data_IF_703200036099
#
_entry.id   IF_703200036099
#
_cell.length_a   1.000
_cell.length_b   1.000
_cell.length_c   1.000
_cell.angle_alpha   90.00
_cell.angle_beta   90.00
_cell.angle_gamma   90.00
#
_symmetry.space_group_name_H-M   'P 1'
#
loop_
_entity.id
_entity.type
_entity.pdbx_description
1 polymer ?
#
# COMPACT_ATOMS: atom_id res chain seq x y z
N UNK A 1 -24.63 2.14 6.59
CA UNK A 1 -23.61 1.98 7.39
C UNK A 1 -23.07 1.51 8.90
N UNK A 2 -22.60 0.09 9.09
CA UNK A 2 -22.31 -0.27 10.35
C UNK A 2 -20.86 0.86 10.79
N UNK A 3 -20.59 0.59 11.90
CA UNK A 3 -19.31 0.97 12.65
C UNK A 3 -18.20 0.49 12.14
N UNK A 4 -18.36 -0.85 11.56
CA UNK A 4 -17.09 -1.95 11.03
C UNK A 4 -17.25 -1.42 9.48
N UNK A 5 -18.37 -0.68 9.24
CA UNK A 5 -18.19 -0.69 7.75
C UNK A 5 -17.60 0.77 7.24
N UNK A 6 -17.78 1.60 8.50
CA UNK A 6 -17.20 3.04 8.61
C UNK A 6 -15.55 2.86 8.64
N UNK A 7 -15.43 2.38 9.88
CA UNK A 7 -13.63 2.05 10.39
C UNK A 7 -13.20 1.46 8.64
N UNK A 8 -13.72 0.28 8.14
CA UNK A 8 -12.90 0.02 6.81
C UNK A 8 -12.95 0.96 5.52
N UNK A 9 -13.97 1.84 5.69
CA UNK A 9 -14.12 2.76 4.73
C UNK A 9 -12.84 3.99 4.72
N UNK A 10 -12.45 4.06 6.28
CA UNK A 10 -11.69 5.21 6.92
C UNK A 10 -10.62 4.87 6.37
N UNK A 11 -9.86 2.98 6.83
CA UNK A 11 -8.50 2.49 6.81
C UNK A 11 -8.06 2.32 5.22
N UNK A 12 -9.28 2.01 4.12
CA UNK A 12 -9.20 2.11 2.69
C UNK A 12 -8.60 3.21 2.17
N UNK A 13 -9.55 4.26 2.45
CA UNK A 13 -8.85 5.56 2.34
C UNK A 13 -7.69 6.27 2.35
N UNK A 14 -7.30 6.06 3.92
CA UNK A 14 -5.65 5.89 4.29
C UNK A 14 -4.77 5.44 3.23
N UNK A 15 -5.16 4.40 3.00
CA UNK A 15 -4.10 3.61 2.23
C UNK A 15 -3.99 4.36 1.16
N UNK A 16 -5.20 4.41 -0.11
CA UNK A 16 -5.23 5.04 -1.30
C UNK A 16 -4.88 6.52 -1.10
N UNK A 17 -4.53 7.04 0.02
CA UNK A 17 -4.10 8.56 0.03
C UNK A 17 -2.81 8.30 0.03
N UNK A 18 -2.27 7.21 0.62
CA UNK A 18 -0.54 7.09 0.69
C UNK A 18 -0.91 6.70 -0.54
N UNK A 19 -1.10 5.84 -1.28
CA UNK A 19 -0.65 4.97 -2.55
C UNK A 19 -0.41 6.75 -3.87
N UNK A 20 -1.77 7.29 -3.37
CA UNK A 20 -1.86 8.96 -4.35
C UNK A 20 -0.56 9.44 -4.33
N UNK A 21 0.29 9.88 -3.09
CA UNK A 21 1.44 10.54 -2.75
C UNK A 21 2.54 9.80 -3.62
N UNK A 22 2.70 8.41 -3.92
CA UNK A 22 3.72 7.95 -4.60
C UNK A 22 3.59 8.28 -5.91
N UNK A 23 2.59 8.71 -6.65
CA UNK A 23 2.36 9.54 -7.87
C UNK A 23 2.67 10.50 -8.30
N UNK A 24 2.51 11.43 -6.79
CA UNK A 24 3.03 13.18 -6.87
C UNK A 24 4.07 12.89 -7.07
N UNK A 25 5.34 12.16 -6.45
CA UNK A 25 7.02 12.17 -6.40
C UNK A 25 7.49 12.36 -7.69
N UNK A 26 8.24 13.49 -7.11
CA UNK A 26 9.14 13.90 -8.46
C UNK A 26 10.71 13.22 -8.42
N UNK A 27 10.71 12.48 -7.69
CA UNK A 27 12.05 11.34 -7.64
C UNK A 27 13.10 12.38 -7.14
N UNK A 28 13.20 13.69 -6.54
CA UNK A 28 14.39 14.57 -5.96
C UNK A 28 14.75 14.32 -4.76
N UNK A 29 15.55 14.74 -4.01
CA UNK A 29 16.33 14.76 -2.93
C UNK A 29 15.27 14.94 -1.86
N UNK A 30 15.03 14.08 -1.05
CA UNK A 30 14.22 14.01 0.27
C UNK A 30 12.82 13.10 -0.19
N UNK A 31 13.02 12.78 -1.63
CA UNK A 31 11.07 11.97 -1.79
C UNK A 31 11.81 10.78 -1.43
N UNK A 32 13.17 9.91 -1.18
CA UNK A 32 13.35 8.76 -0.54
C UNK A 32 12.69 8.79 0.50
N UNK A 33 13.05 9.83 1.47
CA UNK A 33 12.31 9.63 3.22
C UNK A 33 10.57 9.89 3.37
N UNK A 34 9.88 10.15 1.94
CA UNK A 34 8.64 10.18 2.17
C UNK A 34 8.58 8.67 1.46
N UNK A 35 8.86 7.96 0.82
CA UNK A 35 8.52 6.82 0.10
C UNK A 35 8.62 5.80 1.28
N UNK A 36 9.70 6.00 2.18
CA UNK A 36 10.01 5.37 3.32
C UNK A 36 9.00 5.38 4.09
N UNK A 37 8.55 6.60 4.45
CA UNK A 37 7.35 6.98 5.18
C UNK A 37 5.79 6.35 5.07
N UNK A 38 5.62 6.13 4.15
CA UNK A 38 4.03 6.08 3.33
C UNK A 38 4.16 4.37 3.14
N UNK A 39 5.14 4.01 2.58
CA UNK A 39 5.55 2.45 2.26
C UNK A 39 4.97 1.59 3.94
N UNK A 40 5.96 2.05 4.89
CA UNK A 40 5.47 1.62 6.28
C UNK A 40 4.38 2.11 7.06
N UNK A 41 3.43 3.18 6.44
CA UNK A 41 2.17 3.38 6.64
C UNK A 41 1.08 1.87 6.17
N UNK A 42 1.44 2.03 4.80
CA UNK A 42 0.68 1.27 4.21
C UNK A 42 0.86 -0.28 4.53
N UNK A 43 2.04 -0.71 4.47
CA UNK A 43 2.31 -1.84 5.31
C UNK A 43 1.35 -1.97 6.85
N UNK A 44 1.53 -1.22 7.96
CA UNK A 44 0.60 -1.12 8.39
C UNK A 44 -0.77 -1.17 8.82
N UNK A 45 -1.49 -0.26 7.66
CA UNK A 45 -2.74 -0.13 7.44
C UNK A 45 -3.55 -1.54 6.43
N UNK A 46 -2.14 -2.54 5.60
CA UNK A 46 -2.33 -3.90 5.21
C UNK A 46 -2.69 -4.94 6.66
N UNK A 47 -1.79 -4.89 7.08
CA UNK A 47 -2.08 -5.88 8.64
C UNK A 47 -2.84 -5.50 8.86
N UNK A 48 -3.33 -4.14 9.82
CA UNK A 48 -5.11 -4.17 10.06
C UNK A 48 -5.80 -4.50 9.43
N UNK A 49 -5.76 -4.02 7.90
CA UNK A 49 -7.27 -4.49 7.47
C UNK A 49 -7.00 -6.16 7.15
N UNK A 50 -6.12 -7.01 6.93
CA UNK A 50 -5.97 -8.42 6.66
C UNK A 50 -6.88 -9.03 8.32
N UNK A 51 -6.24 -8.17 8.88
CA UNK A 51 -6.78 -9.18 10.37
C UNK A 51 -8.40 -8.76 10.71
N UNK A 52 -8.95 -7.54 9.92
CA UNK A 52 -10.47 -6.83 9.48
C UNK A 52 -10.93 -7.68 8.69
N UNK A 53 -10.33 -8.20 8.29
CA UNK A 53 -10.86 -8.87 6.65
C UNK A 53 -11.61 -10.62 7.13
N UNK A 54 -10.16 -11.10 7.98
CA UNK A 54 -10.66 -12.10 8.34
C UNK A 54 -11.59 -12.42 9.43
N UNK A 55 -12.38 -11.33 10.03
CA UNK A 55 -13.68 -11.73 10.94
C UNK A 55 -14.86 -11.16 9.91
N UNK A 56 -14.82 -10.92 8.50
CA UNK A 56 -15.54 -10.66 7.50
C UNK A 56 -15.89 -11.55 6.83
N UNK A 57 -14.92 -12.74 6.63
CA UNK A 57 -14.50 -13.73 5.59
C UNK A 57 -15.29 -14.83 5.40
N UNK A 58 -16.80 -14.23 5.83
CA UNK A 58 -17.97 -15.69 5.22
C UNK A 58 -19.03 -14.23 4.97
N UNK A 59 -18.83 -12.99 4.08
CA UNK A 59 -20.17 -12.20 4.14
C UNK A 59 -19.52 -11.42 2.62
N UNK A 60 -18.65 -11.82 1.44
CA UNK A 60 -18.75 -11.18 0.40
C UNK A 60 -17.43 -11.38 -0.15
N UNK A 61 -17.26 -12.16 -1.51
CA UNK A 61 -16.49 -12.69 -2.61
C UNK A 61 -15.31 -11.21 -2.63
N UNK A 62 -15.64 -10.26 -2.90
CA UNK A 62 -14.99 -9.07 -2.28
C UNK A 62 -13.82 -8.98 -1.72
N UNK A 63 -14.54 -9.32 -0.31
CA UNK A 63 -13.56 -9.07 0.49
C UNK A 63 -12.73 -9.99 0.81
N UNK A 64 -12.67 -11.37 0.55
CA UNK A 64 -11.92 -12.42 0.07
C UNK A 64 -10.91 -12.71 -0.53
N UNK A 65 -11.70 -12.03 -1.82
CA UNK A 65 -10.38 -11.52 -2.73
C UNK A 65 -9.56 -10.41 -2.57
N UNK A 66 -9.92 -9.09 -1.99
CA UNK A 66 -8.86 -8.12 -0.98
C UNK A 66 -7.82 -8.98 -0.30
N UNK A 67 -8.25 -9.51 0.92
CA UNK A 67 -7.89 -10.09 1.73
C UNK A 67 -6.90 -11.03 1.31
N UNK A 68 -6.59 -11.87 -0.02
CA UNK A 68 -5.77 -12.68 -0.36
C UNK A 68 -4.83 -11.70 -1.23
N UNK A 69 -5.11 -10.68 -1.79
CA UNK A 69 -4.29 -10.12 -2.76
C UNK A 69 -3.50 -8.69 -1.82
N UNK A 70 -3.76 -8.68 -0.65
CA UNK A 70 -3.48 -8.18 0.73
C UNK A 70 -1.93 -9.13 1.44
N UNK A 71 -2.76 -9.93 1.65
CA UNK A 71 -1.76 -11.35 1.88
C UNK A 71 -0.58 -11.54 1.22
N UNK A 72 -0.68 -11.93 0.25
CA UNK A 72 0.04 -11.65 -1.24
C UNK A 72 0.84 -10.64 -1.20
N UNK A 73 0.61 -9.29 -1.17
CA UNK A 73 1.46 -8.53 -1.18
C UNK A 73 2.74 -8.22 0.67
N UNK A 74 1.82 -8.61 1.40
CA UNK A 74 2.48 -8.64 2.83
C UNK A 74 3.76 -9.76 2.59
N UNK A 75 3.13 -10.65 1.75
CA UNK A 75 4.04 -12.16 1.96
C UNK A 75 5.32 -12.12 1.16
N UNK A 76 5.17 -11.32 0.27
CA UNK A 76 6.08 -11.32 -0.92
C UNK A 76 7.11 -9.94 -0.97
N UNK A 77 6.75 -8.88 -0.54
CA UNK A 77 7.22 -7.95 -1.17
C UNK A 77 7.98 -7.00 0.67
N UNK A 78 9.09 -6.78 0.68
CA UNK A 78 9.95 -6.19 1.31
C UNK A 78 10.58 -5.14 1.07
N UNK A 79 10.43 -3.71 1.19
CA UNK A 79 11.42 -2.93 0.62
C UNK A 79 12.12 -2.42 1.54
N UNK A 80 12.36 -2.79 3.01
CA UNK A 80 13.21 -1.42 4.04
C UNK A 80 14.57 -1.88 3.52
N UNK A 81 14.91 -2.59 2.89
CA UNK A 81 16.36 -2.95 3.08
C UNK A 81 16.64 -2.48 1.82
N UNK A 82 15.78 -2.33 0.40
CA UNK A 82 16.16 -1.61 -1.09
C UNK A 82 16.26 -0.35 -0.32
N UNK A 83 15.37 0.30 0.31
CA UNK A 83 15.21 1.53 0.90
C UNK A 83 16.52 1.88 1.68
N UNK A 84 17.31 1.26 2.85
CA UNK A 84 18.08 1.40 3.60
C UNK A 84 19.11 1.50 2.47
N UNK A 85 19.65 1.16 1.85
CA UNK A 85 20.74 0.46 0.63
C UNK A 85 20.59 2.10 0.13
N UNK A 86 19.31 2.44 -0.33
CA UNK A 86 19.08 3.40 -1.25
C UNK A 86 19.47 4.80 -0.49
N UNK A 87 19.30 4.79 1.23
CA UNK A 87 19.30 5.99 1.54
C UNK A 87 20.78 6.41 2.35
N UNK A 88 21.92 5.12 1.87
CA UNK A 88 23.58 5.54 2.24
C UNK A 88 23.87 5.55 0.47
N UNK A 89 23.52 5.92 -0.24
CA UNK A 89 24.58 5.22 -1.18
C UNK A 89 24.37 5.96 -2.48
N UNK A 90 22.32 6.31 -2.64
CA UNK A 90 21.72 7.08 -3.59
C UNK A 90 21.07 7.89 -3.51
N UNK A 91 20.96 8.14 -2.27
CA UNK A 91 19.81 9.35 -2.06
C UNK A 91 19.37 10.75 -2.55
N UNK A 92 20.54 10.90 -3.56
CA UNK A 92 20.40 11.99 -4.59
C UNK A 92 20.38 11.39 -5.80
N UNK A 93 19.96 10.39 -6.29
CA UNK A 93 20.09 9.72 -7.66
C UNK A 93 18.61 9.86 -7.68
N UNK A 94 18.58 10.64 -8.87
CA UNK A 94 17.03 10.54 -9.69
C UNK A 94 16.86 9.33 -9.85
N UNK A 95 16.80 8.58 -10.98
CA UNK A 95 17.02 7.58 -11.56
C UNK A 95 16.79 6.46 -10.82
N UNK A 96 17.67 6.59 -9.78
CA UNK A 96 17.65 5.18 -8.49
C UNK A 96 16.19 5.31 -7.73
N UNK A 97 15.73 6.52 -7.33
CA UNK A 97 14.23 7.19 -6.67
C UNK A 97 13.33 6.39 -7.24
N UNK A 98 13.35 7.04 -9.25
CA UNK A 98 12.50 6.74 -10.34
C UNK A 98 12.33 5.37 -9.64
N UNK A 99 13.14 4.55 -9.67
CA UNK A 99 13.40 3.15 -9.91
C UNK A 99 12.65 2.50 -8.71
N UNK A 100 13.20 2.77 -7.16
CA UNK A 100 12.86 1.95 -6.23
C UNK A 100 11.20 2.30 -6.25
N UNK A 101 10.47 3.64 -6.23
CA UNK A 101 9.16 4.21 -6.26
C UNK A 101 8.90 3.45 -7.58
N UNK A 102 8.94 2.97 -8.87
CA UNK A 102 7.68 2.11 -9.93
C UNK A 102 8.32 1.07 -9.66
N UNK A 103 8.70 0.40 -8.62
CA UNK A 103 8.62 -1.38 -7.89
C UNK A 103 8.10 -1.15 -6.71
N UNK A 104 7.79 0.12 -5.89
CA UNK A 104 6.87 0.12 -4.93
C UNK A 104 5.35 0.33 -5.26
N UNK A 105 5.37 0.83 -6.62
CA UNK A 105 4.03 0.85 -7.29
C UNK A 105 3.37 -0.48 -8.01
N UNK A 106 4.46 -1.07 -8.79
CA UNK A 106 4.23 -2.69 -9.23
C UNK A 106 3.87 -3.40 -8.32
N UNK A 107 4.35 -3.36 -6.82
CA UNK A 107 3.79 -4.44 -6.11
C UNK A 107 2.78 -4.23 -5.63
N UNK A 108 2.29 -2.82 -5.48
CA UNK A 108 0.56 -2.38 -4.81
C UNK A 108 -0.33 -2.70 -5.50
N UNK A 109 0.64 -2.55 -7.24
CA UNK A 109 -1.21 -3.32 -8.43
C UNK A 109 -0.59 -4.65 -8.47
N UNK A 110 0.03 -5.79 -7.95
CA UNK A 110 0.38 -6.79 -8.40
C UNK A 110 -1.06 -7.43 -7.94
N UNK A 111 -1.80 -8.83 -8.37
CA UNK A 111 -3.16 -9.18 -8.07
C UNK A 111 -4.40 -8.31 -7.80
N UNK A 112 -3.89 -7.05 -8.63
CA UNK A 112 -5.05 -5.65 -8.79
C UNK A 112 -5.46 -5.42 -7.76
N UNK A 113 -4.00 -5.24 -6.38
CA UNK A 113 -4.58 -4.73 -5.17
C UNK A 113 -5.27 -3.58 -5.05
N UNK A 114 -4.65 -2.45 -5.60
CA UNK A 114 -5.03 -1.10 -5.36
C UNK A 114 -6.73 -1.17 -5.98
N UNK A 115 -6.72 -1.77 -7.47
CA UNK A 115 -8.11 -1.75 -7.46
C UNK A 115 -9.41 -2.14 -7.00
N UNK A 116 -9.05 -3.72 -6.14
CA UNK A 116 -9.65 -3.57 -5.19
C UNK A 116 -9.86 -3.18 -3.93
N UNK A 117 -9.19 -2.18 -3.16
CA UNK A 117 -9.17 -1.30 -2.34
C UNK A 117 -10.18 -0.31 -3.11
N UNK A 118 -9.76 0.50 -4.29
CA UNK A 118 -10.70 1.51 -4.98
C UNK A 118 -12.10 0.67 -4.81
N UNK A 119 -12.61 -0.20 -5.49
CA UNK A 119 -13.79 -1.15 -5.97
C UNK A 119 -14.23 -1.33 -4.45
N UNK A 120 -13.68 -1.52 -3.27
CA UNK A 120 -14.58 -2.08 -1.95
C UNK A 120 -14.81 -0.46 -1.30
N UNK A 121 -13.97 0.52 -0.95
CA UNK A 121 -13.76 1.88 -0.85
C UNK A 121 -15.56 2.58 -1.56
N UNK A 122 -15.65 2.34 -3.08
CA UNK A 122 -16.67 2.76 -3.43
C UNK A 122 -18.27 2.34 -3.41
N UNK A 123 -18.55 1.08 -2.79
CA UNK A 123 -19.16 -0.18 -2.37
C UNK A 123 -19.88 0.42 -1.18
N UNK A 124 -18.57 0.73 0.18
CA UNK A 124 -18.70 0.51 1.05
C UNK A 124 -19.23 2.51 1.39
#
# INVERSE_FOLDING_TARGET
MTEIENYLKGLLKQILDSYQIFGSLKDKPGDLEIIKKEVLKINGFFLVLNNKLKLLDNNSDDFTSLSSAVKNYLENYDFDREIETMSKLYSEDPNRLKNIRYTILQALEDKRLMEKVESIMEKL
#
